data_IF_883915313807
#
_entry.id   IF_883915313807
#
_cell.length_a   1.000
_cell.length_b   1.000
_cell.length_c   1.000
_cell.angle_alpha   90.00
_cell.angle_beta   90.00
_cell.angle_gamma   90.00
#
_symmetry.space_group_name_H-M   'P 1'
#
loop_
_entity.id
_entity.type
_entity.pdbx_description
1 polymer ?
#
# COMPACT_ATOMS: atom_id res chain seq x y z
N UNK A 1 3.89 30.01 3.00
CA UNK A 1 3.68 28.73 2.81
C UNK A 1 2.31 28.64 1.72
N UNK A 2 1.38 29.59 2.04
CA UNK A 2 -0.04 29.55 1.13
C UNK A 2 0.91 29.94 -0.33
N UNK A 3 1.36 30.77 -0.26
CA UNK A 3 2.41 31.27 -1.74
C UNK A 3 3.07 30.55 -2.47
N UNK A 4 3.60 29.36 -1.42
CA UNK A 4 4.75 28.23 -2.28
C UNK A 4 4.11 26.54 -1.90
N UNK A 5 2.49 26.78 -1.82
CA UNK A 5 1.80 25.38 -1.96
C UNK A 5 2.22 24.30 -0.97
N UNK A 6 2.63 24.86 0.58
CA UNK A 6 2.64 23.67 1.04
C UNK A 6 1.95 23.59 2.44
N UNK A 7 1.16 22.02 2.21
CA UNK A 7 0.78 21.62 3.55
C UNK A 7 0.97 21.13 5.21
N UNK A 8 0.62 22.14 6.15
CA UNK A 8 1.18 21.49 7.38
C UNK A 8 0.20 20.83 8.22
N UNK A 9 0.75 19.99 8.73
CA UNK A 9 -0.14 19.38 9.70
C UNK A 9 0.80 19.18 11.15
N UNK A 10 -0.33 19.16 11.89
CA UNK A 10 0.73 19.34 13.46
C UNK A 10 -0.29 18.70 14.44
N UNK A 11 0.69 17.46 15.33
CA UNK A 11 0.24 16.84 16.50
C UNK A 11 0.77 17.71 17.44
N UNK A 12 0.02 18.02 18.14
CA UNK A 12 0.40 18.80 19.82
C UNK A 12 0.50 18.01 21.06
N UNK A 13 1.18 18.23 21.61
CA UNK A 13 1.45 17.84 23.15
C UNK A 13 0.59 18.47 24.05
N UNK A 14 -0.76 17.33 24.79
CA UNK A 14 -1.05 18.06 26.32
C UNK A 14 -2.40 19.00 26.12
N UNK A 15 -1.83 20.18 25.13
CA UNK A 15 -2.61 21.49 24.96
C UNK A 15 -2.58 21.52 23.34
N UNK A 16 -3.72 22.30 23.02
CA UNK A 16 -3.98 23.13 21.83
C UNK A 16 -4.02 24.78 21.93
N UNK A 17 -2.61 24.71 20.63
CA UNK A 17 -1.83 25.99 20.55
C UNK A 17 -2.55 26.94 19.22
N UNK A 18 -3.36 27.90 19.78
CA UNK A 18 -4.16 28.21 18.28
C UNK A 18 -3.41 28.87 17.24
N UNK A 19 -2.24 29.30 17.26
CA UNK A 19 -1.15 29.34 16.22
C UNK A 19 -1.33 28.26 15.17
N UNK A 20 -1.03 26.97 16.12
CA UNK A 20 -0.69 26.37 15.16
C UNK A 20 -2.05 25.09 14.80
N UNK A 21 -3.44 25.41 15.27
CA UNK A 21 -4.36 24.88 14.42
C UNK A 21 -5.00 26.26 13.58
N UNK A 22 -4.89 27.37 13.94
CA UNK A 22 -4.92 28.09 12.82
C UNK A 22 -3.79 28.11 11.49
N UNK A 23 -2.32 27.51 11.65
CA UNK A 23 -1.84 27.58 10.85
C UNK A 23 -2.21 26.19 9.32
N UNK A 24 -2.79 24.96 10.37
CA UNK A 24 -3.11 24.17 9.66
C UNK A 24 -3.95 24.18 8.62
N UNK A 25 -5.36 25.02 9.03
CA UNK A 25 -6.47 25.61 8.47
C UNK A 25 -5.80 26.15 7.40
N UNK A 26 -5.42 26.86 7.22
CA UNK A 26 -4.87 27.90 6.38
C UNK A 26 -4.06 27.65 5.22
N UNK A 27 -3.47 26.06 5.88
CA UNK A 27 -2.11 25.69 4.88
C UNK A 27 -3.41 24.51 4.54
N UNK A 28 -4.46 23.96 4.57
CA UNK A 28 -5.61 22.65 4.50
C UNK A 28 -5.00 21.15 4.70
N UNK A 29 -4.08 21.95 5.99
CA UNK A 29 -3.43 20.36 6.87
C UNK A 29 -4.36 20.01 8.07
N UNK A 30 -4.03 18.77 8.94
CA UNK A 30 -4.74 18.46 10.18
C UNK A 30 -3.95 19.41 11.30
N UNK A 31 -5.00 19.58 12.73
CA UNK A 31 -4.38 19.41 13.62
C UNK A 31 -4.43 18.62 15.01
N UNK A 32 -4.24 17.92 15.25
CA UNK A 32 -4.83 16.90 16.10
C UNK A 32 -3.62 17.02 17.77
N UNK A 33 -4.31 16.34 18.93
CA UNK A 33 -3.92 16.99 20.03
C UNK A 33 -3.71 15.20 21.09
N UNK A 34 -2.42 14.79 20.79
CA UNK A 34 -1.98 13.24 21.52
C UNK A 34 -3.00 13.87 23.01
N UNK A 35 -2.77 12.91 23.60
CA UNK A 35 -4.02 12.30 24.77
C UNK A 35 -3.02 11.17 25.43
N UNK A 36 -2.54 10.33 25.05
CA UNK A 36 -1.87 9.44 25.51
C UNK A 36 -0.89 9.21 24.66
N UNK A 37 0.18 7.84 24.94
CA UNK A 37 0.98 7.02 23.47
C UNK A 37 0.61 6.41 22.76
N UNK A 38 -0.61 5.90 22.96
CA UNK A 38 -1.63 4.84 22.48
C UNK A 38 -2.03 5.80 21.25
N UNK A 39 -2.76 6.41 21.71
CA UNK A 39 -3.41 7.95 20.44
C UNK A 39 -2.14 8.66 20.09
N UNK A 40 -0.68 8.88 20.50
CA UNK A 40 -0.14 9.47 19.43
C UNK A 40 0.43 8.09 18.58
N UNK A 41 0.30 7.24 18.82
CA UNK A 41 0.79 6.16 17.77
C UNK A 41 -0.13 6.10 16.45
N UNK A 42 -1.26 6.55 16.84
CA UNK A 42 -2.64 5.68 15.71
C UNK A 42 -2.20 7.48 15.27
N UNK A 43 -2.60 8.55 15.73
CA UNK A 43 -2.19 10.11 15.26
C UNK A 43 -1.18 10.10 13.99
N UNK A 44 0.44 9.40 14.51
CA UNK A 44 1.31 8.79 13.51
C UNK A 44 1.10 8.15 12.15
N UNK A 45 0.31 6.85 12.87
CA UNK A 45 0.11 6.23 11.39
C UNK A 45 -1.21 6.70 10.69
N UNK A 46 -2.02 7.42 10.86
CA UNK A 46 -2.88 8.35 9.81
C UNK A 46 -2.12 9.09 9.11
N UNK A 47 -0.71 9.69 9.83
CA UNK A 47 0.10 10.27 9.11
C UNK A 47 0.91 9.51 7.81
N UNK A 48 0.94 8.07 7.80
CA UNK A 48 1.84 7.33 6.87
C UNK A 48 1.09 7.24 5.52
N UNK A 49 -0.16 6.83 5.49
CA UNK A 49 -0.78 6.81 4.10
C UNK A 49 -0.83 8.88 3.30
N UNK A 50 -0.37 8.47 2.09
CA UNK A 50 -0.27 9.55 1.86
C UNK A 50 -1.85 10.43 1.67
N UNK A 51 -1.89 11.44 1.50
CA UNK A 51 -3.03 12.08 2.43
C UNK A 51 -3.71 12.61 0.56
N UNK A 52 -5.40 12.34 0.43
CA UNK A 52 -5.90 12.66 -1.10
C UNK A 52 -5.06 13.90 -0.87
N UNK A 53 -4.74 14.46 -2.53
CA UNK A 53 -4.24 15.70 -2.81
C UNK A 53 -6.10 16.46 -3.54
N UNK A 54 -5.74 17.62 -2.83
CA UNK A 54 -6.80 19.06 -3.35
C UNK A 54 -6.81 18.94 -4.83
N UNK A 55 -7.81 18.68 -5.50
CA UNK A 55 -8.04 18.92 -6.77
C UNK A 55 -7.89 20.08 -7.40
N UNK A 56 -7.69 21.26 -6.92
CA UNK A 56 -7.21 22.04 -7.55
C UNK A 56 -5.97 22.42 -7.90
N UNK A 57 -5.03 21.43 -7.03
CA UNK A 57 -3.51 21.74 -6.84
C UNK A 57 -3.27 20.19 -7.55
N UNK A 58 -3.57 19.30 -7.43
CA UNK A 58 -2.98 18.46 -8.04
C UNK A 58 -2.72 18.37 -9.42
N UNK A 59 -1.57 19.23 -10.06
CA UNK A 59 -1.19 19.19 -11.12
C UNK A 59 -0.37 17.87 -11.79
N UNK A 60 -1.38 17.25 -12.13
CA UNK A 60 -0.86 15.88 -12.95
C UNK A 60 0.95 15.93 -13.15
N UNK A 61 1.97 16.34 -12.82
CA UNK A 61 2.94 16.43 -13.73
C UNK A 61 4.06 15.23 -14.27
N UNK A 62 4.67 14.92 -15.18
CA UNK A 62 4.61 13.57 -15.63
C UNK A 62 6.10 14.00 -15.35
N UNK A 63 7.06 12.63 -14.10
CA UNK A 63 8.34 12.66 -14.24
C UNK A 63 8.88 11.81 -14.93
N UNK A 64 10.46 11.75 -15.19
CA UNK A 64 10.93 10.94 -15.94
C UNK A 64 11.41 10.20 -15.03
N UNK A 65 11.60 9.05 -14.70
CA UNK A 65 11.97 7.78 -13.99
C UNK A 65 12.94 7.39 -14.45
N UNK A 66 14.02 6.72 -13.77
CA UNK A 66 15.01 5.84 -14.59
C UNK A 66 14.87 3.79 -13.51
N UNK A 67 15.01 3.17 -14.14
CA UNK A 67 14.82 1.90 -14.23
C UNK A 67 16.12 0.67 -14.36
N UNK A 68 16.77 0.97 -13.60
CA UNK A 68 18.27 0.62 -13.52
C UNK A 68 18.50 -0.60 -13.38
N UNK A 69 19.42 -1.79 -14.24
CA UNK A 69 19.52 -2.72 -14.07
C UNK A 69 20.43 -3.02 -12.87
N UNK A 70 20.62 -4.01 -12.16
CA UNK A 70 21.55 -4.51 -11.19
C UNK A 70 22.69 -5.35 -11.80
N UNK A 71 23.55 -4.57 -11.62
CA UNK A 71 25.17 -5.31 -12.45
C UNK A 71 25.63 -6.61 -11.59
N UNK A 72 26.55 -7.31 -12.62
CA UNK A 72 26.44 -8.94 -11.84
C UNK A 72 27.80 -8.63 -10.75
N UNK A 73 27.06 -9.77 -9.75
CA UNK A 73 28.06 -9.71 -8.53
C UNK A 73 29.50 -9.96 -8.84
N UNK A 74 30.52 -9.37 -8.08
CA UNK A 74 31.80 -9.48 -8.68
C UNK A 74 32.66 -8.51 -9.05
N UNK A 75 31.92 -7.61 -9.74
CA UNK A 75 32.86 -6.83 -10.48
C UNK A 75 33.40 -5.28 -9.63
N UNK A 76 34.38 -5.12 -9.71
CA UNK A 76 34.96 -3.81 -8.83
C UNK A 76 34.51 -2.75 -9.58
N UNK A 77 33.91 -1.75 -8.96
CA UNK A 77 33.36 -0.50 -9.74
C UNK A 77 33.37 0.84 -8.23
N UNK A 78 33.35 1.90 -8.82
CA UNK A 78 33.53 3.06 -8.09
C UNK A 78 32.08 3.85 -8.82
N UNK A 79 31.23 4.39 -7.49
CA UNK A 79 30.17 4.53 -7.68
C UNK A 79 30.05 6.23 -7.60
N UNK A 80 29.11 6.65 -8.19
CA UNK A 80 29.01 7.82 -7.76
C UNK A 80 28.37 8.87 -6.83
N UNK A 81 27.94 7.53 -5.67
CA UNK A 81 27.58 8.13 -4.53
C UNK A 81 29.22 8.28 -3.33
N UNK A 82 29.75 7.41 -3.62
CA UNK A 82 31.14 7.26 -2.07
C UNK A 82 32.21 7.24 -2.63
N UNK A 83 32.34 7.26 -4.34
CA UNK A 83 33.39 8.08 -4.83
C UNK A 83 34.72 6.65 -4.20
N UNK A 84 34.69 5.80 -4.08
CA UNK A 84 35.30 4.59 -3.76
C UNK A 84 35.05 3.16 -4.21
N UNK A 85 36.29 2.70 -4.49
CA UNK A 85 35.77 1.26 -4.99
C UNK A 85 35.12 0.63 -4.55
N UNK A 86 33.79 0.18 -4.26
CA UNK A 86 33.66 -1.54 -3.64
C UNK A 86 33.35 -2.36 -4.90
N UNK A 87 33.75 -3.50 -3.86
CA UNK A 87 32.98 -4.59 -4.17
C UNK A 87 31.96 -5.12 -3.80
N UNK A 88 31.35 -5.24 -4.90
CA UNK A 88 29.65 -5.51 -4.92
C UNK A 88 28.39 -5.28 -6.02
N UNK A 89 27.57 -5.39 -6.22
CA UNK A 89 27.25 -5.38 -7.06
C UNK A 89 25.83 -3.77 -7.28
N UNK A 90 26.09 -3.15 -8.28
CA UNK A 90 25.40 -1.76 -8.50
C UNK A 90 24.59 -2.01 -9.03
N UNK A 91 23.75 -0.93 -9.32
CA UNK A 91 22.53 -0.50 -9.96
C UNK A 91 22.99 0.72 -11.50
N UNK A 92 23.13 0.58 -12.50
CA UNK A 92 23.43 1.59 -13.82
C UNK A 92 22.59 2.43 -14.18
N UNK A 93 22.42 3.73 -14.12
CA UNK A 93 22.14 4.71 -14.72
C UNK A 93 21.39 4.64 -16.34
N UNK A 94 20.38 4.32 -16.59
CA UNK A 94 19.88 4.05 -17.70
C UNK A 94 20.67 5.28 -18.60
N UNK A 95 19.99 6.33 -17.92
CA UNK A 95 20.74 7.65 -18.87
C UNK A 95 22.33 7.64 -19.18
N UNK A 96 22.83 8.28 -18.25
CA UNK A 96 23.85 8.07 -18.17
C UNK A 96 25.48 7.28 -17.82
N UNK A 97 24.86 5.93 -17.72
CA UNK A 97 25.80 5.26 -16.96
C UNK A 97 26.41 5.35 -15.91
N UNK A 98 26.11 6.04 -14.76
CA UNK A 98 26.64 6.48 -13.76
C UNK A 98 26.20 5.16 -12.87
N UNK A 99 26.91 4.47 -11.62
CA UNK A 99 26.86 3.63 -11.06
C UNK A 99 26.21 3.92 -9.47
N UNK A 100 25.30 3.08 -9.13
CA UNK A 100 24.82 3.48 -7.82
C UNK A 100 24.72 2.65 -6.70
N UNK A 101 25.11 3.11 -5.81
CA UNK A 101 25.19 1.56 -4.83
C UNK A 101 23.49 1.12 -4.27
N UNK A 102 22.61 2.24 -3.89
CA UNK A 102 21.42 2.04 -3.54
C UNK A 102 20.25 2.71 -4.12
N UNK A 103 19.01 1.45 -4.05
CA UNK A 103 17.91 2.72 -4.79
C UNK A 103 16.92 2.55 -3.92
N UNK A 104 15.39 3.86 -3.18
CA UNK A 104 15.34 4.80 -4.69
C UNK A 104 16.40 5.73 -4.80
N UNK A 105 16.98 6.20 -5.58
CA UNK A 105 17.92 7.34 -5.58
C UNK A 105 17.85 8.59 -6.43
N UNK A 106 18.45 9.66 -6.43
CA UNK A 106 18.77 10.39 -7.56
C UNK A 106 19.96 10.15 -8.31
N UNK A 107 19.88 10.43 -9.59
CA UNK A 107 21.45 10.20 -10.27
C UNK A 107 22.22 11.45 -10.33
N UNK A 108 23.47 11.38 -9.32
CA UNK A 108 24.13 13.09 -9.31
C UNK A 108 24.74 13.52 -10.40
N UNK A 109 24.67 12.33 -11.64
CA UNK A 109 25.31 13.57 -12.80
C UNK A 109 24.49 13.60 -13.23
N UNK A 110 23.11 13.12 -13.53
CA UNK A 110 22.08 13.64 -14.69
C UNK A 110 20.86 14.06 -14.33
N UNK A 111 20.45 13.88 -12.95
CA UNK A 111 19.28 14.43 -12.40
C UNK A 111 18.03 13.24 -12.09
N UNK A 112 18.40 12.08 -12.71
CA UNK A 112 17.05 11.48 -12.75
C UNK A 112 16.85 10.90 -11.92
N UNK A 113 15.60 10.60 -11.37
CA UNK A 113 15.27 9.54 -10.19
C UNK A 113 15.23 8.28 -10.67
N UNK A 114 16.14 7.64 -9.73
CA UNK A 114 15.91 5.88 -9.94
C UNK A 114 15.70 5.13 -8.93
N UNK A 115 14.15 4.71 -9.55
CA UNK A 115 13.41 3.66 -8.86
C UNK A 115 13.64 2.33 -9.00
N UNK A 116 13.37 1.20 -8.07
CA UNK A 116 13.28 -0.46 -8.92
C UNK A 116 11.68 -0.37 -8.96
N UNK A 117 11.66 -1.36 -10.43
CA UNK A 117 9.96 -1.64 -10.48
C UNK A 117 8.94 -2.46 -8.84
N UNK A 118 9.68 -2.89 -8.24
CA UNK A 118 9.47 -3.33 -6.73
C UNK A 118 8.68 -2.17 -5.73
N UNK A 119 9.99 -1.09 -5.79
CA UNK A 119 9.15 0.04 -4.79
C UNK A 119 7.84 0.55 -5.79
N UNK A 120 8.09 0.77 -6.85
CA UNK A 120 6.91 1.25 -7.38
C UNK A 120 5.33 0.77 -7.44
N UNK A 121 5.33 -1.09 -6.98
CA UNK A 121 4.77 -2.00 -6.83
C UNK A 121 4.32 -2.31 -5.61
N UNK A 122 5.18 -1.90 -4.60
CA UNK A 122 4.81 -1.37 -3.59
C UNK A 122 3.97 -0.49 -2.94
N UNK A 123 3.73 0.56 -3.50
CA UNK A 123 3.00 1.99 -3.72
C UNK A 123 1.81 1.22 -3.61
N UNK A 124 1.21 0.46 -4.70
CA UNK A 124 0.67 0.24 -5.28
C UNK A 124 -1.11 0.03 -4.55
N UNK A 125 -0.84 -0.62 -3.39
CA UNK A 125 -1.87 -0.97 -2.34
C UNK A 125 -2.65 0.17 -2.04
N UNK A 126 -2.16 1.04 -1.68
CA UNK A 126 -2.24 2.59 -1.21
C UNK A 126 -3.05 3.05 -2.39
N UNK A 127 -2.34 3.18 -3.48
CA UNK A 127 -3.17 3.58 -4.69
C UNK A 127 -4.92 3.22 -4.98
N UNK A 128 -4.93 2.14 -4.78
CA UNK A 128 -5.59 0.72 -5.29
C UNK A 128 -6.41 -0.13 -3.89
N UNK A 129 -6.27 0.17 -2.24
CA UNK A 129 -6.85 -0.46 -1.89
C UNK A 129 -7.83 -1.58 -2.51
N UNK A 130 -8.23 -2.55 -1.15
CA UNK A 130 -8.66 -3.77 -1.73
C UNK A 130 -10.05 -3.38 -0.91
N UNK A 131 -11.38 -3.71 -1.42
CA UNK A 131 -12.14 -3.39 -0.78
C UNK A 131 -12.55 -3.97 0.28
N UNK A 132 -13.01 -3.24 1.63
CA UNK A 132 -13.56 -4.03 2.19
C UNK A 132 -14.19 -5.47 2.07
N UNK A 133 -14.41 -6.66 3.05
CA UNK A 133 -15.22 -7.76 2.84
C UNK A 133 -16.50 -7.58 3.63
N UNK A 134 -17.66 -7.66 2.89
CA UNK A 134 -18.79 -8.36 3.27
C UNK A 134 -19.12 -9.10 4.39
N UNK A 135 -19.44 -8.09 5.72
CA UNK A 135 -20.19 -9.39 6.72
C UNK A 135 -20.91 -10.18 6.71
N UNK A 136 -20.88 -11.68 6.63
CA UNK A 136 -22.15 -12.54 6.38
C UNK A 136 -23.30 -12.56 7.48
N UNK A 137 -24.17 -12.49 7.11
CA UNK A 137 -25.69 -12.57 8.26
C UNK A 137 -25.75 -13.53 8.63
N UNK A 138 -25.95 -14.11 9.91
CA UNK A 138 -26.11 -14.61 11.02
C UNK A 138 -27.09 -15.66 10.61
N UNK A 139 -28.37 -15.23 9.95
CA UNK A 139 -29.67 -15.75 9.49
C UNK A 139 -29.19 -16.44 8.24
N UNK A 140 -28.41 -16.52 7.13
CA UNK A 140 -28.24 -16.78 5.88
C UNK A 140 -27.28 -18.36 6.30
N UNK A 141 -26.40 -18.02 7.33
CA UNK A 141 -25.51 -19.06 8.49
C UNK A 141 -26.39 -20.51 8.71
N UNK A 142 -27.77 -20.01 9.31
CA UNK A 142 -28.59 -21.19 9.76
C UNK A 142 -29.57 -21.42 8.73
N UNK A 143 -29.79 -21.13 7.34
CA UNK A 143 -30.15 -21.89 6.61
C UNK A 143 -29.86 -23.22 5.67
N UNK A 144 -30.54 -23.84 6.24
CA UNK A 144 -30.21 -25.41 5.50
C UNK A 144 -30.06 -26.05 3.71
N UNK A 145 -30.76 -24.57 3.79
CA UNK A 145 -30.86 -24.70 1.99
C UNK A 145 -29.80 -24.01 1.34
N UNK A 146 -28.77 -23.03 2.09
CA UNK A 146 -27.72 -22.57 1.35
C UNK A 146 -26.30 -23.35 1.46
N UNK A 147 -25.74 -23.91 0.34
CA UNK A 147 -24.23 -24.48 0.57
C UNK A 147 -23.48 -23.45 0.99
N UNK A 148 -23.27 -23.21 1.63
CA UNK A 148 -22.24 -22.32 2.62
C UNK A 148 -20.73 -22.94 2.30
N UNK A 149 -19.71 -22.65 2.11
CA UNK A 149 -18.70 -23.21 1.95
C UNK A 149 -17.86 -23.33 3.76
N UNK A 150 -17.69 -24.32 3.69
CA UNK A 150 -17.09 -24.92 5.38
C UNK A 150 -15.59 -24.33 5.87
N UNK A 151 -15.10 -24.20 4.62
CA UNK A 151 -13.25 -23.53 4.72
C UNK A 151 -13.31 -22.69 4.11
N UNK A 152 -12.57 -21.72 4.95
CA UNK A 152 -12.09 -20.26 4.74
C UNK A 152 -11.23 -20.66 3.28
N UNK A 153 -11.33 -19.50 2.39
CA UNK A 153 -10.49 -19.77 0.61
C UNK A 153 -8.71 -19.41 1.12
N UNK A 154 -8.56 -18.22 2.30
CA UNK A 154 -7.27 -18.48 2.49
C UNK A 154 -6.41 -19.46 3.29
N UNK A 155 -6.87 -19.65 4.46
CA UNK A 155 -5.96 -20.84 5.26
C UNK A 155 -6.46 -22.07 5.15
N UNK A 156 -7.91 -22.38 4.67
CA UNK A 156 -8.46 -23.82 4.50
C UNK A 156 -9.17 -24.47 5.73
N UNK A 157 -9.18 -23.36 7.32
CA UNK A 157 -9.89 -23.64 8.50
C UNK A 157 -10.99 -24.00 8.23
N UNK A 158 -11.80 -24.27 9.03
CA UNK A 158 -13.43 -24.51 8.82
C UNK A 158 -13.53 -23.27 9.27
N UNK A 159 -14.70 -22.90 9.31
CA UNK A 159 -15.55 -21.50 9.08
C UNK A 159 -16.62 -22.38 10.22
N UNK A 160 -16.73 -22.72 11.12
CA UNK A 160 -17.36 -23.53 11.63
C UNK A 160 -16.82 -23.81 13.17
N UNK A 161 -17.32 -22.92 14.31
CA UNK A 161 -16.51 -23.88 15.67
C UNK A 161 -16.68 -24.79 15.88
N UNK A 162 -15.96 -25.26 16.51
CA UNK A 162 -16.75 -27.20 17.30
C UNK A 162 -17.68 -26.96 18.23
N UNK A 163 -18.64 -27.46 17.85
CA UNK A 163 -20.38 -27.35 18.15
C UNK A 163 -21.15 -27.05 16.89
N UNK A 164 -20.87 -26.77 15.77
CA UNK A 164 -21.05 -26.85 14.22
C UNK A 164 -21.90 -25.55 14.53
N UNK A 165 -21.21 -24.19 15.03
CA UNK A 165 -22.28 -23.03 15.35
C UNK A 165 -21.56 -22.39 14.02
N UNK A 166 -21.82 -21.23 13.11
CA UNK A 166 -21.46 -20.37 12.38
C UNK A 166 -20.31 -19.34 12.71
N UNK A 167 -18.85 -19.90 13.00
CA UNK A 167 -18.24 -18.74 12.75
C UNK A 167 -18.05 -17.66 11.69
N UNK A 168 -17.79 -16.54 12.81
CA UNK A 168 -17.96 -14.90 11.77
C UNK A 168 -17.15 -15.22 10.43
N UNK A 169 -17.72 -14.98 9.44
CA UNK A 169 -17.08 -15.35 7.97
C UNK A 169 -17.23 -13.72 7.41
N UNK A 170 -16.11 -13.29 6.42
CA UNK A 170 -16.74 -12.75 5.66
C UNK A 170 -16.48 -12.94 3.87
N UNK A 171 -17.02 -11.90 3.21
CA UNK A 171 -17.55 -12.46 2.16
C UNK A 171 -16.22 -11.57 0.93
N UNK A 172 -15.59 -11.23 0.11
CA UNK A 172 -15.23 -10.29 -1.34
C UNK A 172 -16.32 -10.39 -1.77
N UNK A 173 -16.51 -9.07 -2.09
CA UNK A 173 -17.77 -8.31 -3.22
C UNK A 173 -17.06 -8.66 -4.06
N UNK A 174 -16.15 -9.11 -4.51
CA UNK A 174 -15.78 -9.10 -6.11
C UNK A 174 -15.99 -10.10 -6.54
N UNK A 175 -14.68 -11.58 -5.97
CA UNK A 175 -14.78 -12.51 -6.13
C UNK A 175 -15.94 -13.65 -5.68
N UNK A 176 -16.36 -12.82 -4.59
CA UNK A 176 -17.54 -13.95 -4.19
C UNK A 176 -16.99 -15.20 -3.24
N UNK A 177 -15.47 -15.04 -2.89
CA UNK A 177 -15.10 -16.01 -2.05
C UNK A 177 -15.30 -16.16 -0.61
N UNK A 178 -14.99 -17.13 0.56
CA UNK A 178 -15.30 -16.80 1.99
C UNK A 178 -14.12 -17.25 2.79
N UNK A 179 -13.86 -15.64 3.31
CA UNK A 179 -12.58 -15.91 4.13
C UNK A 179 -12.95 -15.90 5.40
N UNK A 180 -11.95 -16.38 6.79
CA UNK A 180 -12.51 -16.01 8.38
C UNK A 180 -11.96 -14.72 8.54
N UNK A 181 -12.01 -14.68 9.36
CA UNK A 181 -11.63 -12.60 10.04
C UNK A 181 -10.33 -12.46 10.35
N UNK A 182 -9.33 -13.69 10.79
CA UNK A 182 -7.49 -13.73 10.90
C UNK A 182 -7.23 -13.63 9.17
N UNK A 183 -7.73 -14.22 7.67
CA UNK A 183 -7.51 -14.13 6.84
C UNK A 183 -8.35 -12.50 6.63
N UNK A 184 -8.74 -12.13 6.58
CA UNK A 184 -9.23 -10.83 6.50
C UNK A 184 -8.65 -9.64 7.15
N UNK A 185 -8.62 -9.36 8.26
CA UNK A 185 -6.92 -8.90 8.58
C UNK A 185 -6.21 -9.16 8.05
N UNK A 186 -4.80 -10.19 7.52
CA UNK A 186 -4.15 -10.48 7.09
C UNK A 186 -4.01 -10.04 5.79
N UNK A 187 -5.28 -10.33 4.92
CA UNK A 187 -5.21 -9.70 3.46
C UNK A 187 -5.34 -8.01 3.34
N UNK A 188 -5.98 -7.02 4.62
CA UNK A 188 -6.58 -5.94 4.46
C UNK A 188 -5.01 -5.04 5.12
N UNK A 189 -4.17 -5.97 6.07
CA UNK A 189 -3.08 -5.14 6.37
C UNK A 189 -1.87 -5.35 5.70
N UNK A 190 -1.60 -6.88 5.79
CA UNK A 190 -0.50 -7.34 5.12
C UNK A 190 -0.10 -7.66 3.60
N UNK A 191 -1.48 -8.42 2.94
CA UNK A 191 -1.08 -9.12 1.76
C UNK A 191 -1.54 -8.22 0.87
N UNK A 192 -2.45 -7.22 1.16
CA UNK A 192 -3.05 -6.19 0.34
C UNK A 192 -3.26 -6.96 -1.39
N UNK A 193 -3.79 -8.05 -1.14
CA UNK A 193 -4.57 -8.71 -2.22
C UNK A 193 -5.45 -9.58 -1.82
N UNK A 194 -6.52 -9.53 -2.11
CA UNK A 194 -7.51 -10.73 -2.17
C UNK A 194 -6.86 -12.43 -2.83
N UNK A 195 -6.99 -12.99 -2.27
CA UNK A 195 -6.17 -14.24 -3.21
C UNK A 195 -7.56 -14.59 -4.51
N UNK A 196 -8.55 -14.78 -3.91
CA UNK A 196 -9.47 -15.32 -4.77
C UNK A 196 -9.64 -14.50 -6.16
N UNK A 197 -9.96 -13.21 -5.73
CA UNK A 197 -9.53 -12.39 -7.03
C UNK A 197 -8.39 -12.61 -8.40
N UNK A 198 -7.16 -12.59 -7.45
CA UNK A 198 -6.18 -13.09 -7.99
C UNK A 198 -6.18 -14.57 -8.82
N UNK A 199 -6.67 -15.25 -7.63
CA UNK A 199 -7.26 -16.70 -8.66
C UNK A 199 -7.68 -17.00 -9.54
N UNK A 200 -8.56 -16.07 -9.79
CA UNK A 200 -10.23 -15.89 -10.66
C UNK A 200 -9.45 -14.90 -11.77
N UNK A 201 -8.25 -14.44 -11.76
CA UNK A 201 -8.18 -13.25 -12.93
C UNK A 201 -7.49 -14.83 -14.49
N UNK A 202 -6.95 -15.61 -13.78
CA UNK A 202 -6.47 -16.36 -14.93
C UNK A 202 -7.23 -17.49 -15.29
N UNK A 203 -8.55 -17.60 -14.50
CA UNK A 203 -9.70 -18.52 -15.19
C UNK A 203 -10.86 -17.50 -16.07
N UNK A 204 -10.75 -16.80 -17.03
CA UNK A 204 -10.95 -16.30 -17.89
C UNK A 204 -11.77 -17.54 -18.93
N UNK A 205 -13.13 -17.84 -18.58
CA UNK A 205 -13.56 -18.75 -20.14
C UNK A 205 -12.87 -18.23 -20.77
N UNK A 206 -12.43 -19.06 -22.12
CA UNK A 206 -11.80 -18.62 -23.50
C UNK A 206 -13.39 -18.55 -24.14
N UNK A 207 -14.09 -17.46 -23.91
CA UNK A 207 -15.09 -17.45 -24.92
C UNK A 207 -14.31 -17.58 -26.72
N UNK A 208 -15.09 -19.10 -27.45
CA UNK A 208 -14.72 -19.21 -28.47
C UNK A 208 -15.64 -18.45 -29.04
N UNK A 209 -15.45 -17.75 -30.80
CA UNK A 209 -15.82 -17.68 -31.33
C UNK A 209 -17.39 -16.51 -31.70
N UNK A 210 -16.85 -15.54 -32.18
CA UNK A 210 -16.86 -15.38 -33.66
C UNK A 210 -18.25 -15.73 -34.57
N UNK A 211 -19.53 -15.47 -34.36
CA UNK A 211 -20.06 -15.15 -35.54
C UNK A 211 -20.78 -13.99 -35.37
#
# INVERSE_FOLDING_TARGET
MQEIQIRCSVVGLSAEIYICKHLCQETGGSYSVALDESHFKELLLEHAPPPPAIAEFAVANLIKMGFPQRAAEGVISICSCHKEAKVGGGYTCPRCKARVCELPTECRICGLTLVSSPHLARSYHHLFPITPFNEVSPSLLNNPHHKLPRTCFGCQQPLLYPGNKPSPQVTCPKCKQHFCLDCDIYIHESLHNCPGCESLRNSKPVNATEE
#
